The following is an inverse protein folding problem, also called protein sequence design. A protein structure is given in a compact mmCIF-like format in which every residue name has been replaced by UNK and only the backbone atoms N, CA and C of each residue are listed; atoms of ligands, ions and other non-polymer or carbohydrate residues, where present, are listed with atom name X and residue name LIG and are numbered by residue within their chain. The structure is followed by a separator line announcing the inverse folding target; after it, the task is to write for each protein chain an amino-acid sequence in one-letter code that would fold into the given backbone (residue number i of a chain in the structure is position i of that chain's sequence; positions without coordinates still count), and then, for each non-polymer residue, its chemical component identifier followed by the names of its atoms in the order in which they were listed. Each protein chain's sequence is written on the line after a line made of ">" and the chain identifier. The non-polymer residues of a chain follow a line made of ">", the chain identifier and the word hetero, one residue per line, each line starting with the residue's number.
data_IF_167335052071
#
_entry.id   IF_167335052071
#
_cell.length_a   1.000
_cell.length_b   1.000
_cell.length_c   1.000
_cell.angle_alpha   90.00
_cell.angle_beta   90.00
_cell.angle_gamma   90.00
#
_symmetry.space_group_name_H-M   'P 1'
#
loop_
_entity.id
_entity.type
_entity.pdbx_description
1 polymer ?
#
# COMPACT_ATOMS: atom_id res chain seq x y z
N UNK A 1 -43.34 -18.15 65.77
CA UNK A 1 -43.11 -16.89 65.16
C UNK A 1 -42.07 -16.89 64.74
N UNK A 2 -42.11 -16.43 63.26
CA UNK A 2 -41.11 -15.59 62.62
C UNK A 2 -40.86 -14.51 62.78
N UNK A 3 -39.64 -14.40 63.10
CA UNK A 3 -39.21 -12.35 63.25
C UNK A 3 -38.34 -12.71 61.95
N UNK A 4 -38.99 -11.57 60.63
CA UNK A 4 -37.42 -11.16 59.85
C UNK A 4 -37.23 -10.53 59.90
N UNK A 5 -35.52 -10.79 59.40
CA UNK A 5 -34.72 -9.50 59.49
C UNK A 5 -34.17 -9.23 57.77
N UNK A 6 -34.31 -8.79 57.75
CA UNK A 6 -34.11 -7.94 56.37
C UNK A 6 -32.00 -7.56 56.10
N UNK A 7 -31.57 -8.24 55.27
CA UNK A 7 -29.94 -7.89 55.14
C UNK A 7 -30.60 -7.13 54.00
N UNK A 8 -29.92 -5.65 53.91
CA UNK A 8 -29.45 -4.91 52.78
C UNK A 8 -29.14 -4.99 51.90
N UNK A 9 -29.36 -5.34 50.55
CA UNK A 9 -29.09 -6.03 49.24
C UNK A 9 -27.28 -5.18 48.81
N UNK A 10 -26.86 -6.05 48.86
CA UNK A 10 -25.44 -5.77 48.94
C UNK A 10 -25.32 -5.61 46.63
N UNK A 11 -25.44 -4.27 46.46
CA UNK A 11 -24.81 -3.97 45.12
C UNK A 11 -23.91 -4.23 44.80
N UNK A 12 -23.93 -5.92 44.54
CA UNK A 12 -22.47 -6.06 43.62
C UNK A 12 -21.86 -5.22 42.59
N UNK A 13 -20.90 -4.49 42.41
CA UNK A 13 -20.88 -4.09 41.04
C UNK A 13 -19.41 -4.89 40.63
N UNK A 14 -20.12 -5.47 39.46
CA UNK A 14 -19.72 -6.50 38.70
C UNK A 14 -18.69 -5.48 37.42
N UNK A 15 -17.41 -5.83 38.12
CA UNK A 15 -16.58 -4.95 37.27
C UNK A 15 -16.21 -5.47 36.30
N UNK A 16 -16.93 -6.92 35.62
CA UNK A 16 -16.41 -7.49 34.53
C UNK A 16 -16.77 -7.16 33.03
N UNK A 17 -17.76 -6.20 33.05
CA UNK A 17 -18.79 -5.99 31.84
C UNK A 17 -18.46 -4.87 30.83
N UNK A 18 -16.77 -3.87 31.20
CA UNK A 18 -16.27 -3.12 30.04
C UNK A 18 -15.74 -3.39 29.41
N UNK A 19 -16.25 -4.83 28.91
CA UNK A 19 -15.29 -5.04 27.66
C UNK A 19 -15.97 -4.13 26.61
N UNK A 20 -14.25 -3.50 26.37
CA UNK A 20 -14.49 -3.04 25.04
C UNK A 20 -14.92 -3.60 23.91
N UNK A 21 -16.07 -3.89 22.81
CA UNK A 21 -15.85 -4.96 22.04
C UNK A 21 -16.15 -3.87 21.28
N UNK A 22 -14.65 -3.85 20.19
CA UNK A 22 -14.08 -3.33 18.81
C UNK A 22 -14.51 -4.46 17.74
N UNK A 23 -15.13 -5.08 17.87
CA UNK A 23 -16.19 -5.87 17.06
C UNK A 23 -17.26 -4.98 16.48
N UNK A 24 -16.70 -3.39 15.90
CA UNK A 24 -17.58 -2.99 14.83
C UNK A 24 -17.35 -4.02 13.47
N UNK A 25 -18.69 -4.02 12.70
CA UNK A 25 -19.05 -4.73 11.74
C UNK A 25 -17.37 -4.89 10.81
N UNK A 26 -17.72 -5.33 10.06
CA UNK A 26 -16.84 -6.74 8.91
C UNK A 26 -16.92 -5.82 8.01
N UNK A 27 -16.60 -4.18 7.71
CA UNK A 27 -16.04 -3.37 6.69
C UNK A 27 -14.72 -3.28 6.56
N UNK A 28 -13.96 -2.70 5.57
CA UNK A 28 -12.94 -2.57 5.09
C UNK A 28 -11.99 -1.45 6.55
N UNK A 29 -12.68 -0.62 6.91
CA UNK A 29 -12.31 0.05 7.82
C UNK A 29 -11.77 -0.41 9.25
N UNK A 30 -11.59 -0.82 9.45
CA UNK A 30 -11.16 -1.85 10.64
C UNK A 30 -9.84 -0.73 11.45
N UNK A 31 -10.02 -0.59 12.84
CA UNK A 31 -8.73 0.34 13.18
C UNK A 31 -7.72 -0.10 12.74
N UNK A 32 -7.59 -1.56 13.05
CA UNK A 32 -5.95 -2.33 12.22
C UNK A 32 -5.45 -1.40 10.83
N UNK A 33 -6.55 -1.42 10.08
CA UNK A 33 -6.24 -1.66 9.04
C UNK A 33 -6.07 0.35 8.90
N UNK A 34 -6.84 0.94 9.51
CA UNK A 34 -6.77 2.23 9.21
C UNK A 34 -5.22 2.90 9.69
N UNK A 35 -5.06 2.18 10.82
CA UNK A 35 -3.61 2.60 11.32
C UNK A 35 -2.33 2.23 10.52
N UNK A 36 -2.74 0.92 10.03
CA UNK A 36 -1.71 0.48 8.78
C UNK A 36 -1.52 1.17 7.82
N UNK A 37 -2.49 1.63 7.51
CA UNK A 37 -2.38 2.55 6.34
C UNK A 37 -2.00 3.46 6.30
N UNK A 38 -2.66 4.76 7.38
CA UNK A 38 -2.18 5.77 8.30
C UNK A 38 -0.37 5.94 7.98
N UNK A 39 0.25 4.77 9.10
CA UNK A 39 1.54 4.14 9.17
C UNK A 39 2.50 4.27 7.70
N UNK A 40 2.16 3.65 6.98
CA UNK A 40 2.27 3.31 5.48
C UNK A 40 2.63 4.41 5.00
N UNK A 41 1.14 5.55 4.59
CA UNK A 41 1.39 7.03 4.05
C UNK A 41 2.17 7.77 4.75
N UNK A 42 2.70 7.71 5.97
CA UNK A 42 3.61 8.27 6.63
C UNK A 42 5.02 8.14 5.88
N UNK A 43 4.87 6.92 5.97
CA UNK A 43 6.58 6.27 5.52
C UNK A 43 6.81 6.65 3.79
N UNK A 44 5.34 6.87 2.65
CA UNK A 44 5.16 7.05 1.79
C UNK A 44 5.82 8.68 1.87
N UNK A 45 5.21 9.18 2.76
CA UNK A 45 5.47 11.12 3.01
C UNK A 45 7.02 11.35 3.30
N UNK A 46 7.82 10.39 4.22
CA UNK A 46 9.33 10.43 4.45
C UNK A 46 10.13 9.67 3.08
N UNK A 47 9.28 8.76 2.61
CA UNK A 47 10.38 8.81 1.35
C UNK A 47 10.17 9.90 0.43
N UNK A 48 8.61 10.44 0.08
CA UNK A 48 9.05 11.51 -0.65
C UNK A 48 10.19 12.65 -0.73
N UNK A 49 11.08 12.50 0.66
CA UNK A 49 12.21 13.41 0.29
C UNK A 49 13.34 13.14 -0.44
N UNK A 50 13.59 11.56 -0.17
CA UNK A 50 14.49 10.81 -1.28
C UNK A 50 13.77 11.01 -2.55
N UNK A 51 14.24 11.72 -3.23
CA UNK A 51 14.27 12.44 -4.82
C UNK A 51 15.03 11.50 -5.90
N UNK A 52 14.48 11.13 -6.39
CA UNK A 52 15.69 10.76 -7.89
C UNK A 52 15.58 11.74 -9.02
N UNK A 53 16.50 12.16 -9.71
CA UNK A 53 16.48 13.03 -10.35
C UNK A 53 15.67 12.80 -11.43
N UNK A 54 14.55 13.95 -11.69
CA UNK A 54 13.78 13.79 -12.69
C UNK A 54 13.33 15.20 -13.38
N UNK A 55 12.79 15.56 -14.35
CA UNK A 55 12.41 16.49 -14.82
C UNK A 55 11.09 17.54 -14.51
N UNK A 56 10.25 16.53 -13.54
CA UNK A 56 9.56 17.37 -12.62
C UNK A 56 9.80 17.15 -11.16
N UNK A 57 10.57 16.58 -10.70
CA UNK A 57 11.07 16.86 -9.28
C UNK A 57 10.38 15.50 -8.31
N UNK A 58 9.20 15.27 -9.12
CA UNK A 58 8.33 14.45 -8.33
C UNK A 58 8.60 12.78 -8.23
N UNK A 59 9.81 12.10 -8.74
CA UNK A 59 9.84 10.80 -8.98
C UNK A 59 11.28 10.76 -7.89
N UNK A 60 10.44 9.67 -6.37
CA UNK A 60 11.16 9.41 -5.37
C UNK A 60 10.71 8.63 -4.68
N UNK A 61 11.30 7.92 -3.37
CA UNK A 61 10.77 6.64 -2.88
C UNK A 61 9.44 6.69 -2.16
N UNK A 62 8.49 7.35 -2.66
CA UNK A 62 7.26 7.65 -2.37
C UNK A 62 6.05 5.96 -2.55
N UNK A 63 6.68 5.55 -3.44
CA UNK A 63 6.11 4.17 -3.55
C UNK A 63 5.98 2.72 -2.97
N UNK A 64 7.09 2.56 -2.60
CA UNK A 64 7.59 1.75 -1.92
C UNK A 64 6.87 0.95 -0.83
N UNK A 65 6.49 2.01 0.35
CA UNK A 65 5.56 1.64 1.29
C UNK A 65 3.84 0.91 0.23
N UNK A 66 3.58 1.86 -0.91
CA UNK A 66 2.44 0.85 -1.09
C UNK A 66 2.64 -0.21 -1.75
N UNK A 67 3.49 -0.38 -2.96
CA UNK A 67 3.84 -1.87 -3.39
C UNK A 67 4.08 -2.44 -2.35
N UNK A 68 4.80 -2.33 -1.24
CA UNK A 68 4.80 -3.36 0.06
C UNK A 68 3.58 -3.29 0.72
N UNK A 69 2.90 -2.43 0.90
CA UNK A 69 1.14 -2.91 1.64
C UNK A 69 0.63 -3.67 0.29
N UNK A 70 0.76 -3.04 -1.23
CA UNK A 70 0.23 -4.44 -1.47
C UNK A 70 0.17 -5.71 -1.80
N UNK A 71 2.00 -5.83 -1.66
CA UNK A 71 2.65 -7.07 -1.44
C UNK A 71 2.04 -8.24 -0.53
N UNK A 72 1.74 -7.66 0.73
CA UNK A 72 2.02 -8.06 1.89
C UNK A 72 1.05 -8.03 2.40
N UNK A 73 -0.57 -7.21 2.29
CA UNK A 73 -1.73 -6.87 2.87
C UNK A 73 -3.30 -7.26 1.74
N UNK A 74 -3.02 -6.45 1.27
CA UNK A 74 -3.89 -6.45 0.49
C UNK A 74 -3.71 -5.32 -0.88
N UNK A 75 -3.95 -5.95 -2.40
CA UNK A 75 -4.23 -4.98 -3.58
C UNK A 75 -4.62 -3.19 -3.05
N UNK A 76 -6.07 -3.08 -2.55
CA UNK A 76 -6.70 -2.41 -2.30
C UNK A 76 -5.82 -1.17 -1.20
N UNK A 77 -5.36 -1.71 -0.04
CA UNK A 77 -4.30 -1.33 0.94
C UNK A 77 -3.29 -0.82 0.46
N UNK A 78 -2.70 -1.36 -0.79
CA UNK A 78 -2.01 -0.95 -1.56
C UNK A 78 -1.52 0.30 -2.29
N UNK A 79 -2.98 0.18 -2.83
CA UNK A 79 -3.22 1.36 -4.07
C UNK A 79 -3.58 2.78 -2.92
N UNK A 80 -3.86 2.47 -2.04
CA UNK A 80 -4.46 4.13 -1.36
C UNK A 80 -3.33 4.38 -0.89
N UNK A 81 -1.82 3.43 -0.50
CA UNK A 81 -1.37 4.32 0.12
C UNK A 81 -0.33 4.71 -1.11
N UNK A 82 -0.64 4.35 -1.89
CA UNK A 82 0.76 4.46 -3.21
C UNK A 82 -0.28 5.63 -3.99
N UNK A 83 -0.70 6.07 -4.05
CA UNK A 83 -1.90 7.20 -4.40
C UNK A 83 -1.53 8.18 -3.68
N UNK A 84 -1.85 7.78 -2.45
CA UNK A 84 -1.21 9.09 -1.07
C UNK A 84 -0.16 9.73 -1.12
N UNK A 85 1.23 8.53 -1.32
CA UNK A 85 2.55 8.38 -1.16
C UNK A 85 2.43 9.44 -2.84
N UNK A 86 2.24 8.99 -3.61
CA UNK A 86 2.28 10.24 -4.70
C UNK A 86 2.16 11.46 -4.69
N UNK A 87 0.38 11.98 -4.14
CA UNK A 87 0.16 13.11 -4.23
C UNK A 87 0.69 13.94 -2.82
N UNK A 88 1.58 13.12 -1.64
CA UNK A 88 3.00 13.77 -1.01
C UNK A 88 4.00 14.24 -1.80
N UNK A 89 4.22 12.73 -2.42
CA UNK A 89 5.44 13.57 -3.34
C UNK A 89 5.56 14.76 -3.94
N UNK A 90 4.27 14.77 -4.84
CA UNK A 90 4.07 16.21 -5.50
C UNK A 90 3.85 17.36 -4.81
N UNK A 91 3.22 17.18 -3.38
CA UNK A 91 3.10 18.19 -2.67
C UNK A 91 4.36 18.88 -1.78
N UNK A 92 5.61 18.20 -1.93
CA UNK A 92 6.82 18.68 -1.41
C UNK A 92 7.52 19.15 -2.39
N UNK A 93 6.83 19.16 -3.57
CA UNK A 93 7.39 19.79 -4.87
C UNK A 93 6.64 21.19 -5.15
N UNK A 94 5.60 21.30 -4.29
CA UNK A 94 4.52 22.42 -5.09
C UNK A 94 3.46 21.97 -6.14
N UNK A 95 3.42 21.09 -6.68
CA UNK A 95 2.72 20.65 -7.86
C UNK A 95 3.35 21.05 -9.04
N UNK A 96 4.59 20.50 -9.36
CA UNK A 96 5.19 21.55 -10.67
C UNK A 96 4.34 21.19 -11.80
N UNK A 97 3.44 20.63 -12.20
CA UNK A 97 2.34 20.19 -13.30
C UNK A 97 0.80 20.59 -13.00
N UNK A 98 0.65 21.23 -11.88
CA UNK A 98 -0.65 21.27 -11.16
C UNK A 98 -1.32 20.10 -10.37
N UNK A 99 -2.14 20.46 -9.73
CA UNK A 99 -2.69 19.74 -8.52
C UNK A 99 -3.61 18.44 -9.83
N UNK A 100 -4.63 18.83 -10.71
CA UNK A 100 -5.09 17.97 -11.86
C UNK A 100 -4.31 16.62 -12.02
N UNK A 101 -2.71 16.97 -12.76
CA UNK A 101 -2.17 16.29 -13.32
C UNK A 101 -1.76 15.48 -11.98
N UNK A 102 -1.36 15.84 -11.34
CA UNK A 102 -1.02 14.90 -9.95
C UNK A 102 -2.26 13.97 -9.20
N UNK A 103 -3.44 14.33 -9.47
CA UNK A 103 -4.26 13.22 -9.41
C UNK A 103 -4.55 12.31 -10.37
N UNK A 104 -4.30 12.90 -12.00
CA UNK A 104 -4.00 12.27 -13.00
C UNK A 104 -3.05 10.96 -11.93
N UNK A 105 -1.91 11.17 -11.99
CA UNK A 105 -0.92 10.12 -12.02
C UNK A 105 -1.10 9.46 -10.47
N UNK A 106 -1.85 9.85 -9.09
CA UNK A 106 -2.11 9.10 -8.30
C UNK A 106 -3.10 7.98 -8.40
N UNK A 107 -3.94 8.64 -9.55
CA UNK A 107 -5.09 6.99 -9.83
C UNK A 107 -4.31 6.21 -10.85
N UNK A 108 -3.17 6.68 -11.32
CA UNK A 108 -2.41 5.74 -12.48
C UNK A 108 -2.04 4.46 -11.08
N UNK A 109 -1.03 5.15 -10.04
CA UNK A 109 -0.42 4.90 -9.21
C UNK A 109 -0.83 3.88 -8.18
N UNK A 110 -2.32 3.97 -8.70
CA UNK A 110 -3.25 3.05 -7.25
C UNK A 110 -3.49 1.71 -8.38
N UNK A 111 -3.65 2.26 -9.62
CA UNK A 111 -3.53 1.30 -10.64
C UNK A 111 -2.52 0.08 -10.72
N UNK A 112 -0.88 0.86 -10.38
CA UNK A 112 -0.20 -0.26 -10.69
C UNK A 112 0.52 -1.01 -9.54
N UNK A 113 0.14 0.02 -8.12
CA UNK A 113 0.31 -0.93 -6.94
C UNK A 113 -1.15 -2.12 -6.99
N UNK A 114 -2.19 -1.88 -7.28
CA UNK A 114 -3.06 -2.58 -7.52
C UNK A 114 -2.47 -3.80 -8.32
N UNK A 115 -2.63 -4.27 -9.40
CA UNK A 115 -1.69 -4.60 -10.30
C UNK A 115 -0.69 -5.37 -9.99
N UNK A 116 0.13 -4.53 -9.52
CA UNK A 116 0.97 -5.36 -8.55
C UNK A 116 0.99 -6.46 -7.74
N UNK A 117 0.29 -5.83 -6.50
CA UNK A 117 -0.75 -7.52 -5.22
C UNK A 117 -0.84 -7.71 -6.02
N UNK A 118 -2.14 -7.64 -7.42
CA UNK A 118 -2.97 -8.71 -7.86
C UNK A 118 -1.79 -9.93 -8.48
N UNK A 119 -0.88 -9.68 -9.31
CA UNK A 119 0.07 -10.56 -9.58
C UNK A 119 0.97 -11.18 -8.37
N UNK A 120 1.40 -10.54 -7.63
CA UNK A 120 2.43 -11.22 -6.01
C UNK A 120 1.60 -12.66 -5.90
N UNK A 121 0.20 -12.09 -5.52
CA UNK A 121 -0.47 -13.43 -5.23
C UNK A 121 -1.33 -14.50 -6.48
N UNK A 122 -0.49 -14.70 -7.51
CA UNK A 122 -0.94 -15.71 -8.40
C UNK A 122 0.54 -15.82 -9.17
N UNK A 123 1.79 -15.31 -9.27
CA UNK A 123 2.62 -15.24 -10.05
C UNK A 123 4.27 -15.01 -9.03
N UNK A 124 5.11 -15.16 -9.62
CA UNK A 124 6.53 -15.24 -9.26
C UNK A 124 6.47 -13.65 -8.74
N UNK A 125 7.10 -13.44 -7.38
CA UNK A 125 7.11 -11.82 -7.17
C UNK A 125 8.20 -10.86 -7.70
N UNK A 126 9.20 -11.26 -8.43
CA UNK A 126 10.49 -11.27 -9.07
C UNK A 126 9.64 -11.01 -10.51
N UNK A 127 8.58 -11.72 -11.32
CA UNK A 127 8.15 -11.32 -12.16
C UNK A 127 7.32 -10.09 -12.56
N UNK A 128 6.25 -10.22 -11.15
CA UNK A 128 5.38 -8.97 -10.90
C UNK A 128 6.03 -7.55 -10.62
N UNK A 129 7.36 -7.71 -10.30
CA UNK A 129 8.29 -6.87 -9.82
C UNK A 129 8.89 -6.08 -11.50
N UNK A 130 9.05 -7.27 -12.16
CA UNK A 130 9.70 -6.47 -13.55
C UNK A 130 8.28 -6.06 -14.21
N UNK A 131 7.37 -6.56 -14.08
CA UNK A 131 6.38 -5.60 -15.27
C UNK A 131 5.25 -4.91 -14.35
N UNK A 132 5.26 -4.62 -13.11
CA UNK A 132 5.38 -3.07 -12.77
C UNK A 132 6.23 -2.22 -13.05
N UNK A 133 7.93 -2.66 -12.39
CA UNK A 133 9.11 -1.83 -13.17
C UNK A 133 8.57 -1.24 -14.70
N UNK A 134 8.22 -1.82 -15.44
CA UNK A 134 8.04 -1.98 -17.17
C UNK A 134 6.59 -0.86 -17.38
N UNK A 135 5.60 -1.43 -16.86
CA UNK A 135 4.23 -0.33 -16.46
C UNK A 135 4.32 0.61 -16.50
N UNK A 136 5.25 1.09 -15.14
CA UNK A 136 5.09 1.96 -14.50
C UNK A 136 6.05 3.10 -15.67
N UNK A 137 6.70 2.70 -15.78
CA UNK A 137 7.82 3.76 -16.67
C UNK A 137 7.35 3.73 -17.93
N UNK A 138 6.71 2.99 -18.75
CA UNK A 138 6.52 3.01 -20.03
C UNK A 138 5.09 3.23 -19.99
N UNK A 139 3.85 2.55 -19.27
CA UNK A 139 2.81 3.19 -19.69
C UNK A 139 2.60 4.86 -18.52
N UNK A 140 3.20 4.97 -17.34
CA UNK A 140 3.52 5.96 -16.99
C UNK A 140 4.24 6.95 -17.31
N UNK A 141 5.04 7.05 -18.11
CA UNK A 141 5.73 8.12 -19.15
C UNK A 141 4.33 8.39 -20.46
N UNK A 142 3.66 7.50 -20.88
CA UNK A 142 2.69 7.40 -21.84
C UNK A 142 1.67 8.25 -21.55
N UNK A 143 1.35 7.72 -20.07
CA UNK A 143 0.27 8.83 -19.90
C UNK A 143 -0.04 10.24 -20.04
N UNK A 144 1.82 10.95 -20.00
CA UNK A 144 1.91 12.31 -20.12
C UNK A 144 2.07 12.86 -21.65
N UNK A 145 1.67 12.13 -22.62
CA UNK A 145 2.20 12.50 -24.09
C UNK A 145 0.89 13.45 -24.01
N UNK A 146 -0.32 13.11 -23.92
CA UNK A 146 -1.27 14.33 -24.18
C UNK A 146 -1.05 15.56 -23.53
N UNK A 147 -0.04 15.55 -22.31
CA UNK A 147 -0.16 16.89 -21.95
C UNK A 147 1.50 17.78 -22.29
N UNK A 148 2.43 16.74 -21.82
CA UNK A 148 3.63 17.27 -22.24
C UNK A 148 4.15 16.55 -23.81
N UNK A 149 3.76 16.00 -24.54
CA UNK A 149 4.11 15.57 -26.03
C UNK A 149 4.81 14.49 -25.64
N UNK A 150 5.61 13.87 -26.81
CA UNK A 150 6.86 12.86 -26.66
C UNK A 150 7.96 13.01 -26.02
N UNK A 151 8.19 14.87 -26.36
CA UNK A 151 9.38 15.00 -25.39
C UNK A 151 9.26 14.88 -23.83
N UNK A 152 7.99 14.91 -23.23
CA UNK A 152 8.10 15.09 -21.60
C UNK A 152 8.13 13.03 -21.70
N UNK A 153 7.63 12.40 -22.51
CA UNK A 153 7.56 11.31 -22.80
C UNK A 153 8.89 10.42 -22.63
N UNK A 154 9.82 10.88 -23.44
CA UNK A 154 11.09 10.48 -23.80
C UNK A 154 11.95 11.00 -22.36
N UNK A 155 11.63 11.94 -21.94
CA UNK A 155 12.49 12.65 -20.22
C UNK A 155 11.94 11.94 -19.26
N UNK A 156 10.73 10.94 -19.47
CA UNK A 156 9.99 10.69 -17.78
C UNK A 156 10.79 8.92 -17.99
N UNK A 157 10.96 8.46 -19.41
CA UNK A 157 11.52 6.88 -18.89
C UNK A 157 12.57 6.74 -18.00
N UNK A 158 13.65 6.96 -18.43
CA UNK A 158 14.91 6.79 -17.19
C UNK A 158 14.23 7.05 -16.23
N UNK A 159 13.80 8.24 -15.67
CA UNK A 159 13.73 8.36 -14.42
C UNK A 159 12.60 8.15 -13.25
N UNK A 160 11.49 7.39 -14.40
CA UNK A 160 10.30 6.34 -13.84
C UNK A 160 10.73 4.95 -13.88
N UNK A 161 11.32 4.16 -14.87
CA UNK A 161 12.37 3.05 -14.80
C UNK A 161 13.27 2.94 -13.47
N UNK A 162 14.34 3.72 -13.29
CA UNK A 162 15.15 4.05 -12.07
C UNK A 162 14.15 4.09 -10.52
N UNK A 163 13.49 5.22 -10.58
CA UNK A 163 12.52 4.91 -9.95
C UNK A 163 11.51 4.06 -8.78
N UNK A 164 11.06 3.17 -10.01
CA UNK A 164 9.62 2.06 -10.07
C UNK A 164 10.87 1.06 -9.34
N UNK A 165 11.92 1.07 -10.30
CA UNK A 165 12.95 -0.30 -9.98
C UNK A 165 13.21 -0.21 -8.36
N UNK A 166 13.95 1.16 -8.08
CA UNK A 166 14.65 1.02 -6.01
C UNK A 166 12.96 0.85 -5.52
N UNK A 167 11.64 1.56 -5.85
CA UNK A 167 10.48 1.25 -5.02
C UNK A 167 10.10 -0.09 -4.76
N UNK A 168 10.19 -0.78 -5.64
CA UNK A 168 9.58 -2.00 -6.63
C UNK A 168 10.63 -2.66 -5.44
N UNK A 169 11.87 -2.88 -5.79
CA UNK A 169 12.96 -3.26 -5.00
C UNK A 169 13.09 -3.83 -3.67
N UNK A 170 12.83 -2.11 -3.23
CA UNK A 170 12.63 -2.17 -1.33
C UNK A 170 11.82 -2.56 -0.72
N UNK A 171 10.26 -2.42 -1.78
CA UNK A 171 9.00 -3.06 -1.48
C UNK A 171 9.26 -4.75 -1.32
N UNK A 172 9.89 -5.14 -2.37
CA UNK A 172 9.76 -6.73 -2.39
C UNK A 172 11.09 -7.13 -1.26
N UNK A 173 11.66 -6.22 -1.00
CA UNK A 173 13.00 -6.77 -0.07
C UNK A 173 12.27 -6.92 1.54
N UNK A 174 11.24 -6.03 1.74
CA UNK A 174 11.07 -5.52 2.86
C UNK A 174 9.46 -6.64 3.06
N UNK A 175 9.38 -6.84 1.95
CA UNK A 175 7.88 -7.92 1.86
C UNK A 175 8.26 -9.26 2.23
N UNK A 176 9.88 -9.74 1.73
CA UNK A 176 10.77 -10.68 2.40
C UNK A 176 10.66 -10.57 3.58
N UNK A 177 11.47 -9.46 4.46
CA UNK A 177 11.80 -9.97 5.74
C UNK A 177 10.45 -9.91 6.70
N UNK A 178 9.51 -9.08 6.27
CA UNK A 178 8.20 -9.63 7.15
C UNK A 178 7.24 -10.76 7.00
N UNK A 179 7.80 -11.78 5.96
CA UNK A 179 7.26 -12.99 5.60
C UNK A 179 8.31 -14.27 6.44
N UNK A 180 8.98 -13.86 6.20
CA UNK A 180 10.43 -14.73 7.17
C UNK A 180 10.37 -14.56 8.72
N UNK A 181 10.06 -13.01 9.16
CA UNK A 181 9.61 -12.95 10.49
C UNK A 181 8.07 -13.31 11.07
N UNK A 182 7.40 -14.11 9.77
CA UNK A 182 5.74 -14.63 10.44
C UNK A 182 4.69 -13.77 10.42
N UNK A 183 4.68 -12.42 9.55
CA UNK A 183 4.10 -11.31 10.08
C UNK A 183 3.04 -11.00 8.22
N UNK A 184 3.55 -11.92 7.66
CA UNK A 184 2.43 -11.37 6.27
C UNK A 184 1.85 -12.45 6.31
N UNK A 185 0.41 -12.00 5.30
CA UNK A 185 -0.60 -12.49 5.28
C UNK A 185 -0.59 -13.58 4.11
N UNK A 186 0.51 -13.89 3.41
CA UNK A 186 0.78 -15.28 2.92
C UNK A 186 2.45 -15.13 2.98
N UNK A 187 3.10 -16.47 2.13
CA UNK A 187 4.50 -16.40 1.44
C UNK A 187 4.74 -15.04 0.36
N UNK A 188 5.07 -14.64 0.24
CA UNK A 188 5.09 -13.83 -0.74
C UNK A 188 6.45 -13.85 -1.86
N UNK A 189 7.52 -14.49 -1.08
CA UNK A 189 8.84 -15.34 -1.80
C UNK A 189 8.36 -17.53 -1.99
N UNK A 190 7.67 -17.96 -1.51
CA UNK A 190 7.52 -19.45 -1.20
C UNK A 190 6.60 -18.79 -2.38
N UNK A 191 6.11 -20.00 -3.45
CA UNK A 191 5.26 -20.15 -4.73
C UNK A 191 4.14 -21.09 -4.09
N UNK A 192 3.18 -20.72 -3.98
CA UNK A 192 1.67 -21.91 -3.25
C UNK A 192 2.26 -23.11 -4.41
N UNK A 193 2.52 -24.27 -3.69
CA UNK A 193 2.69 -25.40 -4.98
C UNK A 193 1.28 -25.63 -5.28
N UNK A 194 1.04 -25.48 -6.73
CA UNK A 194 -0.24 -26.20 -7.10
C UNK A 194 -0.80 -27.81 -6.06
N UNK A 195 -1.80 -27.88 -5.56
CA UNK A 195 -1.87 -29.23 -4.89
C UNK A 195 -2.51 -29.99 -5.88
N UNK A 196 -2.10 -30.70 -7.34
CA UNK A 196 -2.28 -31.82 -8.16
C UNK A 196 -3.88 -32.11 -7.88
N UNK A 197 -4.07 -32.64 -6.80
CA UNK A 197 -5.45 -33.32 -6.22
C UNK A 197 -6.96 -32.48 -6.58
N UNK A 198 -6.96 -31.29 -7.60
CA UNK A 198 -8.35 -31.02 -7.43
C UNK A 198 -8.96 -30.81 -9.61
N UNK A 199 -8.25 -32.42 -9.75
CA UNK A 199 -8.68 -32.74 -11.51
C UNK A 199 -9.10 -34.53 -10.84
N UNK A 200 -10.06 -34.87 -10.07
CA UNK A 200 -11.12 -35.81 -10.12
C UNK A 200 -12.19 -35.88 -10.53
#
# INVERSE_FOLDING_TARGET
>A
MESNTTQPGEHSFDGDSVTVRTSGESGFFSPRRVARVAILVALSAVGAFIKIPSPTGTVALDAAPGYLSGAVFSPIEGSIVGALGHLLSALTTGFPLGLPVHLLIAVEMAVFVWLFGMMVRKINVWVAAIIAILINGFVGAAVMIPIGGTGMFVALIVPLLVGSAVNVVVAVLAAAALSAAGLAAHNVIARKKDNPSSKR
#
